data_IF_596494181244
#
_entry.id   IF_596494181244
#
_cell.length_a   1.000
_cell.length_b   1.000
_cell.length_c   1.000
_cell.angle_alpha   90.00
_cell.angle_beta   90.00
_cell.angle_gamma   90.00
#
_symmetry.space_group_name_H-M   'P 1'
#
loop_
_entity.id
_entity.type
_entity.pdbx_description
1 polymer ?
#
# COMPACT_ATOMS: atom_id res chain seq x y z
N UNK A 1 6.74 -17.53 0.60
CA UNK A 1 5.79 -17.14 1.34
C UNK A 1 5.97 -17.37 2.44
N UNK A 2 5.35 -19.10 2.62
CA UNK A 2 5.90 -20.14 3.94
C UNK A 2 6.50 -19.68 4.54
N UNK A 3 8.66 -19.62 4.43
CA UNK A 3 9.59 -19.36 4.96
C UNK A 3 9.16 -18.32 5.92
N UNK A 4 8.33 -17.34 5.12
CA UNK A 4 8.04 -15.81 5.79
C UNK A 4 6.68 -15.76 6.90
N UNK A 5 6.17 -16.64 7.29
CA UNK A 5 5.02 -17.29 7.80
C UNK A 5 3.54 -16.85 7.18
N UNK A 6 3.58 -16.63 5.95
CA UNK A 6 2.56 -15.99 5.51
C UNK A 6 1.51 -17.22 4.88
N UNK A 7 0.34 -16.97 5.19
CA UNK A 7 -0.48 -17.94 4.81
C UNK A 7 -0.57 -17.90 3.25
N UNK A 8 -0.19 -18.96 2.18
CA UNK A 8 -0.15 -19.10 1.05
C UNK A 8 -1.54 -19.56 0.48
N UNK A 9 -2.61 -20.03 1.42
CA UNK A 9 -3.94 -20.68 0.96
C UNK A 9 -4.71 -20.37 -0.14
N UNK A 10 -4.76 -18.70 -0.23
CA UNK A 10 -5.20 -18.09 -1.36
C UNK A 10 -4.35 -17.61 -2.18
N UNK A 11 -3.15 -18.42 -2.66
CA UNK A 11 -2.41 -18.03 -3.69
C UNK A 11 -2.50 -18.82 -4.82
N UNK A 12 -3.42 -18.89 -5.60
CA UNK A 12 -3.33 -19.66 -6.77
C UNK A 12 -2.53 -19.96 -7.92
N UNK A 13 -2.23 -20.81 -8.33
CA UNK A 13 -1.05 -21.37 -9.50
C UNK A 13 -1.56 -21.37 -10.98
N UNK A 14 -1.43 -21.34 -11.81
CA UNK A 14 -1.68 -21.20 -12.96
C UNK A 14 -0.93 -21.66 -14.37
N UNK A 15 -1.12 -23.14 -15.08
CA UNK A 15 -0.46 -23.62 -15.54
C UNK A 15 -0.50 -22.89 -17.15
N UNK A 16 -1.53 -22.26 -17.56
CA UNK A 16 -2.11 -21.47 -18.84
C UNK A 16 -0.83 -20.25 -18.94
N UNK A 17 -0.66 -19.33 -17.73
CA UNK A 17 -0.28 -18.29 -17.80
C UNK A 17 1.14 -18.20 -17.07
N UNK A 18 2.19 -17.36 -17.30
CA UNK A 18 3.10 -17.12 -16.90
C UNK A 18 3.46 -16.24 -15.75
N UNK A 19 4.40 -16.42 -14.46
CA UNK A 19 4.65 -14.97 -13.66
C UNK A 19 5.23 -13.92 -14.03
N UNK A 20 4.30 -13.30 -13.96
CA UNK A 20 4.91 -11.58 -14.40
C UNK A 20 6.30 -11.45 -13.88
N UNK A 21 7.11 -10.77 -14.76
CA UNK A 21 8.50 -10.73 -14.25
C UNK A 21 8.64 -8.77 -14.08
N UNK A 22 9.40 -8.32 -12.78
CA UNK A 22 9.45 -7.20 -13.18
C UNK A 22 11.13 -6.85 -12.98
N UNK A 23 11.63 -6.09 -13.99
CA UNK A 23 13.04 -6.22 -13.58
C UNK A 23 13.04 -4.37 -12.83
N UNK A 24 14.66 -4.41 -12.62
CA UNK A 24 14.43 -3.31 -11.79
C UNK A 24 16.08 -2.59 -12.33
N UNK A 25 15.70 -1.67 -12.95
CA UNK A 25 17.02 -0.94 -13.47
C UNK A 25 17.76 -0.10 -12.49
N UNK A 26 19.24 -0.17 -11.61
CA UNK A 26 19.07 0.64 -10.56
C UNK A 26 20.27 2.29 -11.41
N UNK A 27 20.19 2.96 -11.50
CA UNK A 27 20.93 4.53 -12.52
C UNK A 27 21.96 4.73 -11.10
N UNK A 28 23.14 5.12 -11.85
CA UNK A 28 24.20 5.25 -10.99
C UNK A 28 23.54 6.63 -9.75
N UNK A 29 22.76 7.43 -9.81
CA UNK A 29 22.21 8.28 -9.12
C UNK A 29 21.56 8.07 -7.75
N UNK A 30 20.74 6.54 -8.11
CA UNK A 30 19.84 6.00 -7.14
C UNK A 30 18.78 5.99 -7.91
N UNK A 31 18.40 6.35 -8.73
CA UNK A 31 17.11 6.10 -9.69
C UNK A 31 16.44 5.09 -9.62
N UNK A 32 15.47 4.58 -9.56
CA UNK A 32 14.79 3.21 -10.61
C UNK A 32 14.07 3.26 -11.43
N UNK A 33 14.42 2.10 -12.32
CA UNK A 33 13.70 2.21 -13.76
C UNK A 33 12.85 1.05 -13.49
N UNK A 34 11.38 0.56 -13.73
CA UNK A 34 11.03 -0.79 -13.81
C UNK A 34 10.30 -1.18 -15.13
N UNK A 35 10.71 -2.10 -15.37
CA UNK A 35 9.89 -2.91 -16.81
C UNK A 35 9.60 -3.84 -16.76
N UNK A 36 8.49 -4.67 -17.07
CA UNK A 36 7.37 -5.62 -16.79
C UNK A 36 7.43 -6.51 -18.44
N UNK A 37 7.35 -7.36 -17.98
CA UNK A 37 7.27 -8.65 -18.35
C UNK A 37 5.75 -9.26 -18.23
N UNK A 38 4.56 -8.36 -18.79
CA UNK A 38 3.29 -8.59 -18.41
C UNK A 38 2.40 -9.46 -19.13
N UNK A 39 2.98 -9.49 -20.79
CA UNK A 39 1.54 -9.57 -21.08
C UNK A 39 1.50 -11.26 -21.46
N UNK A 40 0.07 -11.14 -20.80
CA UNK A 40 -0.88 -12.78 -20.90
C UNK A 40 0.40 -13.31 -19.19
N UNK A 41 0.95 -12.43 -18.24
CA UNK A 41 0.72 -12.89 -16.99
C UNK A 41 -0.46 -13.35 -16.21
N UNK A 42 0.10 -13.93 -15.39
CA UNK A 42 -1.09 -15.30 -14.62
C UNK A 42 -1.86 -14.10 -13.46
N UNK A 43 -1.15 -12.89 -13.22
CA UNK A 43 -1.55 -11.89 -12.14
C UNK A 43 -3.22 -10.67 -12.96
N UNK A 44 -2.84 -10.84 -14.43
CA UNK A 44 -3.95 -10.32 -15.17
C UNK A 44 -5.48 -11.17 -15.43
N UNK A 45 -4.75 -12.34 -15.08
CA UNK A 45 -6.19 -13.58 -15.33
C UNK A 45 -6.95 -13.93 -14.76
N UNK A 46 -6.59 -13.23 -13.00
CA UNK A 46 -7.68 -13.58 -11.92
C UNK A 46 -9.02 -13.84 -12.10
N UNK A 47 -10.06 -14.40 -11.93
CA UNK A 47 -11.65 -14.82 -12.04
C UNK A 47 -11.77 -14.69 -10.93
N UNK A 48 -13.21 -14.11 -11.26
CA UNK A 48 -13.74 -14.44 -9.43
C UNK A 48 -14.06 -15.48 -9.00
N UNK A 49 -14.06 -16.61 -9.15
CA UNK A 49 -14.13 -18.18 -9.25
C UNK A 49 -12.33 -18.54 -8.43
N UNK A 50 -11.71 -17.36 -8.50
CA UNK A 50 -10.40 -17.78 -7.99
C UNK A 50 -10.38 -16.93 -6.33
N UNK A 51 -11.67 -16.35 -5.93
CA UNK A 51 -11.69 -15.71 -5.03
C UNK A 51 -11.53 -16.38 -4.08
N UNK A 52 -10.96 -16.96 -3.13
CA UNK A 52 -11.27 -17.88 -1.77
C UNK A 52 -12.22 -16.92 -0.89
N UNK A 53 -13.17 -17.01 -0.97
CA UNK A 53 -14.45 -16.07 0.25
C UNK A 53 -14.52 -16.50 1.70
N UNK A 54 -13.88 -17.82 1.68
CA UNK A 54 -13.87 -18.46 2.95
C UNK A 54 -12.60 -17.82 3.89
N UNK A 55 -11.62 -17.16 2.83
CA UNK A 55 -10.49 -16.78 3.24
C UNK A 55 -10.89 -14.96 3.64
N UNK A 56 -11.37 -14.58 2.80
CA UNK A 56 -11.62 -12.98 2.67
C UNK A 56 -13.41 -13.21 3.92
N UNK A 57 -14.07 -13.59 4.37
CA UNK A 57 -15.06 -14.02 5.54
C UNK A 57 -13.89 -13.95 6.57
N UNK A 58 -13.20 -14.73 6.72
CA UNK A 58 -12.55 -14.56 8.52
C UNK A 58 -11.48 -13.72 8.68
N UNK A 59 -11.07 -12.63 7.54
CA UNK A 59 -10.31 -11.80 7.93
C UNK A 59 -10.70 -10.74 8.05
N UNK A 60 -10.08 -9.71 8.73
CA UNK A 60 -10.30 -8.71 8.94
C UNK A 60 -10.01 -7.34 8.41
N UNK A 61 -8.75 -7.32 7.24
CA UNK A 61 -8.96 -6.51 6.44
C UNK A 61 -8.30 -7.20 5.24
N UNK A 62 -8.94 -6.48 4.03
CA UNK A 62 -8.67 -6.88 2.66
C UNK A 62 -7.47 -5.75 2.21
N UNK A 63 -6.79 -6.09 1.61
CA UNK A 63 -5.42 -4.76 1.07
C UNK A 63 -5.30 -5.03 -0.69
N UNK A 64 -5.72 -4.21 -1.01
CA UNK A 64 -5.69 -4.23 -2.54
C UNK A 64 -4.88 -3.15 -2.89
N UNK A 65 -4.17 -3.48 -4.07
CA UNK A 65 -3.26 -2.10 -5.32
C UNK A 65 -4.68 -2.08 -6.15
N UNK A 66 -3.47 -1.48 -7.50
CA UNK A 66 -4.23 -0.50 -8.84
C UNK A 66 -4.03 -1.84 -9.91
N UNK A 67 -2.48 -2.71 -9.13
CA UNK A 67 -2.16 -3.25 -10.67
C UNK A 67 -2.93 -4.07 -11.09
N UNK A 68 -3.98 -5.08 -10.42
CA UNK A 68 -4.68 -5.40 -10.86
C UNK A 68 -6.25 -5.06 -11.47
N UNK A 69 -6.14 -3.42 -11.34
CA UNK A 69 -7.10 -2.72 -12.03
C UNK A 69 -6.96 -2.43 -13.62
N UNK A 70 -5.51 -2.79 -13.87
CA UNK A 70 -5.00 -2.67 -15.70
C UNK A 70 -5.67 -3.39 -16.36
N UNK A 71 -6.14 -4.47 -16.35
CA UNK A 71 -7.18 -4.93 -17.20
C UNK A 71 -7.99 -6.09 -16.82
N UNK A 72 -9.07 -6.26 -17.71
CA UNK A 72 -9.78 -7.60 -17.24
C UNK A 72 -9.15 -9.26 -17.57
N UNK A 73 -9.70 -10.20 -16.82
CA UNK A 73 -10.52 -10.16 -15.86
C UNK A 73 -10.26 -9.71 -14.28
N UNK A 74 -9.11 -9.54 -14.37
CA UNK A 74 -7.91 -9.34 -13.03
C UNK A 74 -9.35 -7.75 -12.46
N UNK A 75 -9.91 -6.98 -13.19
CA UNK A 75 -9.86 -5.73 -12.38
C UNK A 75 -11.32 -5.96 -11.78
N UNK A 76 -12.50 -6.22 -12.80
CA UNK A 76 -13.94 -7.10 -12.60
C UNK A 76 -13.92 -7.71 -11.43
N UNK A 77 -12.97 -9.29 -11.26
CA UNK A 77 -12.30 -9.79 -10.29
C UNK A 77 -12.10 -9.24 -8.54
N UNK A 78 -11.35 -7.74 -8.84
CA UNK A 78 -10.68 -7.17 -7.58
C UNK A 78 -12.09 -6.18 -7.08
N UNK A 79 -13.41 -5.75 -8.02
CA UNK A 79 -14.37 -5.53 -7.36
C UNK A 79 -14.92 -6.28 -6.41
N UNK A 80 -15.20 -7.53 -7.26
CA UNK A 80 -16.04 -8.65 -6.88
C UNK A 80 -15.58 -8.91 -5.65
N UNK A 81 -13.95 -9.09 -5.48
CA UNK A 81 -13.28 -9.68 -3.83
C UNK A 81 -13.70 -7.88 -2.63
N UNK A 82 -13.65 -6.87 -3.22
CA UNK A 82 -13.74 -5.99 -2.52
C UNK A 82 -15.08 -5.79 -1.82
N UNK A 83 -16.50 -5.91 -3.04
CA UNK A 83 -17.63 -5.89 -2.47
C UNK A 83 -17.92 -7.52 -1.21
N UNK A 84 -17.44 -8.58 -1.94
CA UNK A 84 -17.15 -9.45 -1.22
C UNK A 84 -16.91 -9.26 0.62
N UNK A 85 -15.99 -8.53 0.72
CA UNK A 85 -15.09 -8.14 1.97
C UNK A 85 -15.82 -7.17 2.55
N UNK A 86 -16.34 -6.01 2.01
CA UNK A 86 -17.30 -5.10 2.36
C UNK A 86 -18.35 -5.99 2.96
N UNK A 87 -19.31 -6.87 2.49
CA UNK A 87 -20.37 -7.47 2.98
C UNK A 87 -20.01 -8.54 4.38
N UNK A 88 -18.57 -9.54 4.14
CA UNK A 88 -18.16 -9.72 5.64
C UNK A 88 -17.62 -8.93 6.80
N UNK A 89 -17.72 -7.52 6.45
CA UNK A 89 -17.43 -6.27 7.62
C UNK A 89 -15.84 -6.13 7.48
N UNK A 90 -15.22 -6.87 6.53
CA UNK A 90 -14.02 -6.23 6.42
C UNK A 90 -13.29 -4.80 6.26
N UNK A 91 -12.40 -4.26 6.79
CA UNK A 91 -12.02 -2.94 6.55
C UNK A 91 -11.15 -2.94 5.16
N UNK A 92 -11.12 -2.47 4.14
CA UNK A 92 -10.27 -1.68 3.06
C UNK A 92 -9.55 -0.80 2.95
N UNK A 93 -8.22 -1.45 2.55
CA UNK A 93 -7.15 -1.04 2.61
C UNK A 93 -6.57 -1.15 1.41
N UNK A 94 -6.36 0.07 0.80
CA UNK A 94 -5.49 0.79 -0.72
C UNK A 94 -4.63 1.48 -1.01
N UNK A 95 -3.52 1.21 -1.60
CA UNK A 95 -2.49 1.54 -2.00
C UNK A 95 -2.28 1.89 -3.53
N UNK A 96 -2.36 2.37 -3.91
CA UNK A 96 -2.67 2.96 -5.64
C UNK A 96 -1.28 2.35 -6.12
N UNK A 97 -0.20 2.65 -5.34
CA UNK A 97 1.16 1.91 -5.67
C UNK A 97 1.48 2.28 -7.60
N UNK A 98 0.74 3.59 -8.04
CA UNK A 98 0.94 3.70 -9.54
C UNK A 98 2.24 3.41 -9.95
N UNK A 99 2.40 2.90 -11.36
CA UNK A 99 3.86 2.00 -12.26
C UNK A 99 2.66 2.41 -13.59
N UNK A 100 3.72 3.76 -13.71
CA UNK A 100 2.73 4.63 -15.41
C UNK A 100 3.35 3.60 -16.30
N UNK A 101 4.13 3.03 -16.38
CA UNK A 101 4.52 1.54 -17.67
C UNK A 101 3.40 0.63 -17.79
N UNK A 102 2.53 0.40 -16.33
CA UNK A 102 1.68 -0.95 -16.41
C UNK A 102 0.66 -0.47 -17.10
N UNK A 103 0.09 0.90 -17.42
CA UNK A 103 -1.26 1.60 -17.64
C UNK A 103 -1.36 1.76 -19.46
N UNK A 104 -2.23 1.52 -19.89
CA UNK A 104 -2.21 1.89 -21.22
C UNK A 104 -2.52 3.58 -21.80
N UNK A 105 -2.79 3.98 -20.56
CA UNK A 105 -2.73 5.72 -20.78
C UNK A 105 -2.57 6.20 -18.88
N UNK A 106 -2.57 7.43 -18.70
CA UNK A 106 -2.47 8.06 -17.88
C UNK A 106 -3.98 8.31 -17.55
N UNK A 107 -4.33 9.15 -18.28
CA UNK A 107 -6.25 8.86 -18.22
C UNK A 107 -6.94 7.54 -17.20
N UNK A 108 -6.69 6.46 -18.19
CA UNK A 108 -6.88 4.90 -17.95
C UNK A 108 -6.59 4.75 -16.63
N UNK A 109 -5.77 4.87 -15.97
CA UNK A 109 -4.82 5.03 -15.00
C UNK A 109 -5.74 5.58 -14.03
N UNK A 110 -5.95 7.06 -14.14
CA UNK A 110 -6.63 8.39 -13.44
C UNK A 110 -8.49 7.56 -13.04
N UNK A 111 -8.54 7.24 -13.97
CA UNK A 111 -10.34 6.60 -14.03
C UNK A 111 -10.29 5.39 -13.01
N UNK A 112 -9.28 4.02 -13.61
CA UNK A 112 -9.35 3.57 -12.53
C UNK A 112 -9.46 3.17 -11.22
N UNK A 113 -8.02 3.87 -11.01
CA UNK A 113 -7.79 3.93 -9.28
C UNK A 113 -8.58 4.94 -8.50
N UNK A 114 -8.96 6.29 -9.19
CA UNK A 114 -10.14 6.90 -8.70
C UNK A 114 -11.36 6.01 -8.04
N UNK A 115 -11.80 5.05 -9.33
CA UNK A 115 -13.01 4.05 -9.08
C UNK A 115 -12.98 3.66 -7.53
N UNK A 116 -11.70 2.94 -7.27
CA UNK A 116 -11.71 2.22 -6.14
C UNK A 116 -12.09 3.17 -5.02
N UNK A 117 -11.60 4.53 -4.89
CA UNK A 117 -11.53 5.30 -3.36
C UNK A 117 -12.64 5.22 -2.76
N UNK A 118 -14.05 5.22 -3.85
CA UNK A 118 -15.47 5.33 -2.76
C UNK A 118 -15.13 3.84 -1.96
N UNK A 119 -14.40 2.89 -2.19
CA UNK A 119 -14.77 2.06 -0.92
C UNK A 119 -13.91 1.34 -0.18
N UNK A 120 -12.30 1.94 -0.43
CA UNK A 120 -11.62 2.65 0.80
C UNK A 120 -11.98 3.14 2.07
N UNK A 121 -11.48 2.45 2.93
CA UNK A 121 -11.19 2.76 4.61
C UNK A 121 -10.18 3.23 4.58
N UNK A 122 -8.91 2.98 4.60
CA UNK A 122 -7.58 3.04 4.99
C UNK A 122 -7.02 3.77 3.47
N UNK A 123 -6.69 4.58 2.97
CA UNK A 123 -5.57 4.73 2.19
C UNK A 123 -4.31 4.97 2.22
N UNK A 124 -3.13 4.57 1.86
CA UNK A 124 -1.91 5.36 1.42
C UNK A 124 -1.80 5.65 -0.04
N UNK A 125 -1.17 6.77 0.00
CA UNK A 125 -0.49 7.03 -0.82
C UNK A 125 0.89 7.90 -1.23
N UNK A 126 1.10 7.81 -1.96
CA UNK A 126 2.89 9.13 -2.16
C UNK A 126 2.63 10.18 -2.22
N UNK A 127 3.43 11.32 -2.22
CA UNK A 127 3.42 12.21 -2.47
C UNK A 127 3.43 12.89 -4.14
N UNK A 128 3.93 11.81 -5.00
CA UNK A 128 3.68 11.68 -6.66
C UNK A 128 2.88 11.64 -7.24
N UNK A 129 1.77 10.63 -6.33
CA UNK A 129 0.72 10.48 -6.28
C UNK A 129 -1.14 11.31 -6.22
N UNK A 130 -0.21 12.26 -5.24
CA UNK A 130 -1.20 13.20 -4.83
C UNK A 130 -2.18 13.78 -5.80
N UNK A 131 -1.60 14.52 -7.16
CA UNK A 131 -2.13 15.42 -8.14
C UNK A 131 -2.75 14.24 -8.82
N UNK A 132 -2.20 12.92 -9.10
CA UNK A 132 -3.35 11.89 -10.32
C UNK A 132 -4.39 11.77 -9.31
N UNK A 133 -4.54 11.12 -8.49
CA UNK A 133 -5.82 10.98 -7.55
C UNK A 133 -6.51 12.13 -7.00
N UNK A 134 -6.22 13.31 -6.90
CA UNK A 134 -7.36 14.57 -6.59
C UNK A 134 -7.07 15.70 -7.40
N UNK A 135 -6.50 15.50 -7.99
CA UNK A 135 -5.91 16.99 -8.84
C UNK A 135 -5.33 18.13 -8.04
N UNK A 136 -4.87 17.65 -6.25
CA UNK A 136 -4.41 18.90 -5.78
C UNK A 136 -2.67 18.68 -5.99
N UNK A 137 -1.95 19.28 -5.84
CA UNK A 137 -0.24 19.17 -5.48
C UNK A 137 0.44 18.65 -4.21
N UNK A 138 -0.64 19.69 -3.32
CA UNK A 138 0.13 19.70 -1.71
C UNK A 138 -1.19 18.59 -0.97
N UNK A 139 -0.18 17.81 -0.56
CA UNK A 139 0.03 16.43 -0.43
C UNK A 139 -1.60 16.56 1.57
N UNK A 140 -1.42 18.03 1.98
CA UNK A 140 -2.50 18.01 3.11
C UNK A 140 -4.22 18.40 2.30
N UNK A 141 -3.81 18.77 1.01
CA UNK A 141 -5.42 19.08 0.59
C UNK A 141 -5.76 17.85 -0.38
N UNK A 142 -4.83 17.39 -0.84
CA UNK A 142 -5.28 15.63 -1.12
C UNK A 142 -5.65 14.73 -0.58
N UNK A 143 -4.97 14.84 1.15
CA UNK A 143 -5.30 14.07 1.88
C UNK A 143 -6.93 14.50 2.32
N UNK A 144 -7.27 15.48 2.73
CA UNK A 144 -8.64 16.09 2.76
C UNK A 144 -9.25 15.67 1.90
N UNK A 145 -8.99 15.75 0.51
CA UNK A 145 -10.23 15.42 -0.67
C UNK A 145 -10.32 14.11 -0.38
N UNK A 146 -9.45 13.46 -0.02
CA UNK A 146 -9.56 11.65 0.31
C UNK A 146 -10.74 11.63 1.25
N UNK A 147 -10.54 12.29 2.32
CA UNK A 147 -10.91 11.87 3.31
C UNK A 147 -13.11 12.21 3.42
N UNK A 148 -13.14 13.38 2.38
CA UNK A 148 -14.09 14.34 2.22
C UNK A 148 -14.81 13.12 0.61
N UNK A 149 -13.73 12.24 0.20
CA UNK A 149 -14.22 11.19 -0.73
C UNK A 149 -14.46 10.23 0.03
N UNK A 150 -15.34 10.17 1.30
CA UNK A 150 -15.25 9.03 2.10
C UNK A 150 -14.45 7.60 2.57
N UNK A 151 -13.04 7.99 2.35
CA UNK A 151 -11.71 7.40 3.74
C UNK A 151 -11.75 8.01 4.22
N UNK A 152 -11.78 7.32 5.83
CA UNK A 152 -11.34 6.98 6.70
C UNK A 152 -10.20 7.19 7.52
N UNK A 153 -9.20 7.24 6.65
CA UNK A 153 -7.42 7.21 7.37
C UNK A 153 -7.18 7.33 5.51
N UNK A 154 -6.36 8.32 5.74
CA UNK A 154 -5.57 8.92 4.68
C UNK A 154 -3.71 9.21 5.19
N UNK A 155 -3.10 8.47 4.49
CA UNK A 155 -1.75 8.30 4.53
C UNK A 155 -1.02 8.71 3.53
N UNK A 156 0.08 9.81 3.79
CA UNK A 156 0.79 10.34 2.45
C UNK A 156 2.22 9.66 2.85
N UNK A 157 2.70 9.02 2.03
CA UNK A 157 4.31 8.87 2.20
C UNK A 157 4.72 10.01 1.45
N UNK A 158 5.75 10.75 2.34
CA UNK A 158 6.70 11.89 2.04
C UNK A 158 8.50 11.59 1.85
N UNK A 159 8.72 9.79 1.49
CA UNK A 159 9.82 9.81 1.27
C UNK A 159 10.66 9.77 2.58
N UNK A 160 12.00 9.99 2.36
CA UNK A 160 12.79 10.61 4.14
C UNK A 160 12.24 11.69 5.12
N UNK A 161 11.13 11.93 4.45
CA UNK A 161 10.44 13.13 5.69
C UNK A 161 9.44 12.13 6.32
N UNK A 162 8.90 11.22 6.16
CA UNK A 162 8.08 10.62 7.02
C UNK A 162 6.73 10.27 6.25
N UNK A 163 5.71 10.54 6.95
CA UNK A 163 4.48 10.57 6.31
C UNK A 163 3.59 11.37 6.72
N UNK A 164 2.62 12.36 6.09
CA UNK A 164 1.46 12.59 6.34
C UNK A 164 0.23 11.79 6.96
N UNK A 165 -0.32 11.88 8.48
CA UNK A 165 -1.73 11.35 8.03
C UNK A 165 -2.85 12.37 8.58
N UNK A 166 -4.08 11.93 7.75
CA UNK A 166 -5.32 12.59 7.59
C UNK A 166 -6.34 11.64 8.37
N UNK A 167 -6.91 12.58 9.24
CA UNK A 167 -8.98 11.75 10.07
C UNK A 167 -9.56 12.63 9.75
N UNK A 168 -10.59 12.54 10.08
CA UNK A 168 -12.20 13.40 9.71
C UNK A 168 -11.23 14.72 11.16
N UNK A 169 -10.62 13.93 11.91
CA UNK A 169 -10.24 15.15 13.19
C UNK A 169 -9.15 15.89 12.78
N UNK A 170 -8.43 15.77 12.06
CA UNK A 170 -7.40 16.48 11.54
C UNK A 170 -5.85 16.10 11.11
N UNK A 171 -4.83 16.47 10.95
CA UNK A 171 -4.41 16.26 9.95
C UNK A 171 -3.03 15.88 10.74
N UNK A 172 -1.68 15.42 10.77
CA UNK A 172 -0.61 15.94 11.56
C UNK A 172 0.66 15.12 10.70
N UNK A 173 1.79 15.79 10.68
CA UNK A 173 3.04 15.06 10.04
C UNK A 173 3.68 14.53 10.92
N UNK A 174 4.04 13.11 10.55
CA UNK A 174 4.85 12.84 11.06
C UNK A 174 6.09 12.09 11.08
N UNK A 175 7.19 12.91 11.53
CA UNK A 175 8.62 12.95 10.96
C UNK A 175 9.35 11.50 10.59
N UNK A 176 10.12 11.00 9.71
CA UNK A 176 11.16 10.04 9.64
C UNK A 176 12.48 10.10 10.13
N UNK A 177 13.01 9.26 10.26
CA UNK A 177 14.25 8.99 10.79
C UNK A 177 15.42 8.71 9.64
N UNK A 178 16.31 9.27 10.95
CA UNK A 178 17.92 9.51 10.07
C UNK A 178 18.24 8.35 9.81
N UNK A 179 18.54 8.30 8.25
CA UNK A 179 19.15 7.08 8.18
C UNK A 179 19.66 7.20 6.97
N UNK A 180 20.62 5.79 6.21
CA UNK A 180 21.43 6.23 4.82
C UNK A 180 20.88 4.94 4.17
N UNK A 181 19.84 5.32 3.46
CA UNK A 181 19.45 4.26 2.80
C UNK A 181 19.89 3.63 1.35
N UNK A 182 19.88 2.75 1.26
CA UNK A 182 20.95 1.69 0.30
C UNK A 182 20.04 1.49 -0.75
N UNK A 183 18.79 0.71 -0.40
CA UNK A 183 17.96 0.16 -1.41
C UNK A 183 16.50 0.77 -0.91
N UNK A 184 15.61 1.88 -1.51
CA UNK A 184 14.31 1.98 -1.12
C UNK A 184 13.19 0.77 -2.06
N UNK A 185 13.42 0.18 -2.71
CA UNK A 185 12.65 -1.00 -3.06
C UNK A 185 11.77 -1.78 -1.48
N UNK A 186 10.42 -1.40 -1.97
CA UNK A 186 9.42 -2.02 -0.72
C UNK A 186 9.66 -1.55 0.33
N UNK A 187 9.95 0.24 0.56
CA UNK A 187 10.06 0.96 1.57
C UNK A 187 8.33 1.57 1.46
N UNK A 188 7.49 1.82 0.88
CA UNK A 188 6.42 2.10 0.96
C UNK A 188 5.43 0.55 1.58
N UNK A 189 5.64 -0.53 1.03
CA UNK A 189 5.34 -1.69 1.49
C UNK A 189 5.49 -2.07 2.67
N UNK A 190 6.90 -1.47 3.34
CA UNK A 190 7.02 -2.00 4.63
C UNK A 190 6.76 -0.86 5.62
N UNK A 191 6.39 0.15 5.18
CA UNK A 191 5.89 1.29 5.64
C UNK A 191 4.21 0.88 5.61
N UNK A 192 3.87 0.90 4.66
CA UNK A 192 2.14 0.39 4.99
C UNK A 192 2.07 -1.33 5.57
N UNK A 193 2.55 -1.97 5.44
CA UNK A 193 2.63 -3.13 6.56
C UNK A 193 2.92 -2.94 7.64
N UNK A 194 3.85 -2.42 8.10
CA UNK A 194 4.20 -1.58 9.72
C UNK A 194 3.14 -0.88 10.37
N UNK A 195 1.93 0.25 9.59
CA UNK A 195 1.13 0.69 9.66
C UNK A 195 -0.26 -0.18 9.94
N UNK A 196 -0.58 -1.09 9.23
CA UNK A 196 -1.43 -1.96 9.00
C UNK A 196 -1.44 -3.29 10.24
N UNK A 197 -0.21 -3.07 11.00
CA UNK A 197 -0.15 -3.96 11.96
C UNK A 197 -0.50 -3.47 13.23
N UNK A 198 0.00 -2.41 13.16
CA UNK A 198 -0.29 -1.67 14.16
C UNK A 198 -1.80 -1.32 14.62
N UNK A 199 -3.06 -0.60 12.97
CA UNK A 199 -3.86 -0.55 13.14
C UNK A 199 -4.78 -1.96 13.32
N UNK A 200 -4.39 -3.19 12.72
CA UNK A 200 -4.78 -4.41 13.42
C UNK A 200 -5.24 -4.97 14.83
N UNK A 201 -4.33 -3.97 15.44
CA UNK A 201 -4.07 -4.43 16.87
C UNK A 201 -4.81 -3.91 17.76
N UNK A 202 -5.41 -2.52 17.09
CA UNK A 202 -6.08 -1.25 17.83
C UNK A 202 -6.90 -1.92 17.98
N UNK A 203 -7.76 -2.92 17.40
CA UNK A 203 -9.45 -3.25 17.55
C UNK A 203 -10.55 -2.24 17.51
N UNK A 204 -10.08 -0.95 17.09
CA UNK A 204 -11.03 -0.42 16.79
C UNK A 204 -11.71 -0.15 15.14
N UNK A 205 -12.90 0.23 15.17
CA UNK A 205 -13.57 0.45 13.83
C UNK A 205 -12.79 1.73 12.90
N UNK A 206 -12.24 1.94 11.55
CA UNK A 206 -11.58 3.02 11.14
C UNK A 206 -11.72 4.72 11.70
N UNK A 207 -13.24 4.56 11.65
CA UNK A 207 -13.81 5.92 12.09
C UNK A 207 -13.61 6.37 13.29
N UNK A 208 -13.00 5.45 14.35
CA UNK A 208 -13.37 5.56 15.88
C UNK A 208 -11.50 5.45 16.23
N UNK A 209 -10.94 5.45 15.00
CA UNK A 209 -9.10 5.58 15.48
C UNK A 209 -9.06 7.60 15.58
N UNK A 210 -8.25 8.11 15.81
CA UNK A 210 -7.77 9.30 16.44
C UNK A 210 -6.70 9.59 15.75
N UNK A 211 -6.98 11.03 15.27
CA UNK A 211 -5.32 11.42 14.78
C UNK A 211 -4.06 11.25 15.46
N UNK A 212 -4.40 11.14 16.46
CA UNK A 212 -3.14 11.08 16.99
C UNK A 212 -2.42 9.76 17.32
N UNK A 213 -3.67 8.63 17.10
CA UNK A 213 -3.23 7.20 17.33
C UNK A 213 -2.73 6.93 15.75
N UNK A 214 -3.77 7.51 14.57
CA UNK A 214 -3.38 7.40 13.29
C UNK A 214 -1.23 7.75 13.23
N UNK A 215 -1.18 8.49 13.91
CA UNK A 215 0.05 8.55 13.64
C UNK A 215 1.40 7.92 14.59
N UNK A 216 0.64 7.60 15.94
CA UNK A 216 1.40 6.32 16.18
C UNK A 216 1.32 5.81 15.03
N UNK A 217 0.51 4.58 14.54
CA UNK A 217 0.68 3.73 13.77
C UNK A 217 1.63 4.18 12.27
N UNK A 218 1.75 5.46 12.07
CA UNK A 218 2.38 5.93 10.92
C UNK A 218 4.08 6.55 11.65
N UNK A 219 3.73 6.53 13.02
CA UNK A 219 5.47 6.17 13.03
C UNK A 219 6.28 4.73 13.52
N UNK A 220 5.62 3.84 13.52
CA UNK A 220 5.48 2.97 13.41
C UNK A 220 5.89 2.28 11.92
N UNK A 221 5.23 2.45 11.37
CA UNK A 221 5.28 2.94 9.61
C UNK A 221 6.86 2.84 9.35
N UNK A 222 6.69 4.26 9.93
CA UNK A 222 8.12 4.88 9.23
C UNK A 222 9.59 4.46 9.84
N UNK A 223 9.24 3.78 10.88
CA UNK A 223 10.19 3.09 11.67
C UNK A 223 10.76 1.42 10.81
N UNK A 224 9.52 0.80 10.29
CA UNK A 224 9.66 0.01 9.31
C UNK A 224 10.79 -0.01 8.54
N UNK A 225 10.19 1.22 7.13
CA UNK A 225 10.40 1.54 6.44
C UNK A 225 12.03 2.06 6.64
N UNK A 226 12.26 2.87 7.47
CA UNK A 226 13.74 2.86 7.62
C UNK A 226 14.82 1.72 8.20
N UNK A 227 13.87 0.59 8.85
CA UNK A 227 15.37 -0.78 8.22
C UNK A 227 15.00 -0.82 6.89
N UNK A 228 13.98 -1.23 6.81
CA UNK A 228 13.90 -1.43 5.32
C UNK A 228 15.04 -1.25 4.31
N UNK A 229 15.15 0.01 4.32
CA UNK A 229 15.85 0.85 3.03
C UNK A 229 17.14 0.55 3.26
N UNK A 230 17.45 -0.26 4.41
CA UNK A 230 19.18 0.14 4.66
C UNK A 230 19.99 -1.21 4.06
N UNK A 231 19.16 -2.05 3.46
CA UNK A 231 19.47 -3.17 2.70
C UNK A 231 18.87 -3.15 1.38
N UNK A 232 19.72 -4.35 0.72
CA UNK A 232 19.07 -4.67 -0.51
C UNK A 232 17.73 -5.16 -0.82
N UNK A 233 16.92 -5.21 -1.85
CA UNK A 233 15.54 -6.11 -2.22
C UNK A 233 14.65 -5.33 -0.59
N UNK A 234 13.45 -6.06 -1.52
CA UNK A 234 12.30 -5.95 -0.52
C UNK A 234 11.99 -6.71 0.72
N UNK A 235 11.74 -7.94 0.02
CA UNK A 235 11.23 -9.32 1.43
C UNK A 235 12.26 -9.32 1.72
N UNK A 236 13.47 -9.45 1.30
CA UNK A 236 14.98 -10.22 2.23
C UNK A 236 15.19 -8.72 3.09
N UNK A 237 14.92 -7.44 3.08
CA UNK A 237 15.14 -6.55 4.07
C UNK A 237 13.96 -5.82 4.81
N UNK A 238 13.12 -7.16 5.20
CA UNK A 238 12.12 -6.91 5.84
C UNK A 238 12.63 -7.14 7.72
N UNK A 239 12.39 -6.01 8.41
CA UNK A 239 12.54 -6.14 9.71
C UNK A 239 12.04 -6.82 10.53
N UNK A 240 12.45 -7.80 11.39
CA UNK A 240 11.79 -8.34 12.55
C UNK A 240 11.64 -7.19 13.70
N UNK A 241 10.70 -7.49 14.74
CA UNK A 241 9.99 -6.97 15.61
C UNK A 241 11.22 -6.11 16.45
N UNK A 242 12.99 -6.56 16.55
CA UNK A 242 13.44 -5.92 17.66
C UNK A 242 14.20 -5.27 17.22
N UNK A 243 14.26 -5.63 15.44
CA UNK A 243 15.19 -4.11 14.98
C UNK A 243 13.66 -2.89 14.61
N UNK A 244 12.64 -2.85 14.44
CA UNK A 244 11.90 -1.95 14.53
C UNK A 244 11.97 -1.16 16.05
N UNK A 245 11.95 -1.84 16.88
CA UNK A 245 11.85 -1.65 18.09
C UNK A 245 12.91 -0.90 18.58
N UNK A 246 14.44 -1.39 18.04
CA UNK A 246 15.66 -0.20 17.95
C UNK A 246 15.20 0.55 17.16
N UNK A 247 14.92 0.52 16.01
CA UNK A 247 14.67 1.90 15.38
C UNK A 247 14.07 3.05 15.65
N UNK A 248 12.69 2.76 16.75
CA UNK A 248 11.88 3.52 17.40
C UNK A 248 12.43 4.74 18.28
N UNK A 249 13.90 4.50 18.98
CA UNK A 249 14.28 4.92 19.75
C UNK A 249 15.92 5.68 19.17
N UNK A 250 15.78 5.56 17.82
CA UNK A 250 16.59 6.41 17.26
C UNK A 250 16.59 8.13 16.84
N UNK A 251 17.09 8.53 16.21
CA UNK A 251 17.13 10.06 15.89
C UNK A 251 15.98 10.58 14.68
N UNK A 252 15.00 11.08 15.07
CA UNK A 252 14.40 11.65 14.20
C UNK A 252 14.90 13.19 12.93
N UNK A 253 14.40 13.18 11.74
CA UNK A 253 15.11 13.95 11.09
C UNK A 253 14.57 15.59 11.43
N UNK A 254 15.23 16.58 11.21
CA UNK A 254 14.62 18.05 12.14
C UNK A 254 13.64 18.87 11.07
#
# INVERSE_FOLDING_TARGET
LEQCGIDSTGFTLSDDYFTTLAFVDVKPDGEREFSFARNHGADKMLEKSDVPLELIRSSGILHIGSISLTDEPARSTTFFAVQKAKEAGCVISYDPNYRASLWKSEELAKKQMRSMIPYADLMKISEEETFLLTGESDYQNAAKVLIQGGVKIVVVTLGKLGAYVQTKQGGQLVKGFRNKAIDATGAGDAFWGGFLFQFSRCGKAPEAVTTEETAEFADFGNAVASVCVQKHGAIPAMPNMTQVMEQLKEERLE
#
